data_IF_360601611357
#
_entry.id   IF_360601611357
#
_cell.length_a   1.000
_cell.length_b   1.000
_cell.length_c   1.000
_cell.angle_alpha   90.00
_cell.angle_beta   90.00
_cell.angle_gamma   90.00
#
_symmetry.space_group_name_H-M   'P 1'
#
loop_
_entity.id
_entity.type
_entity.pdbx_description
1 polymer ?
#
# COMPACT_ATOMS: atom_id res chain seq x y z
N UNK A 1 -34.37 -9.40 -10.94
CA UNK A 1 -32.95 -8.91 -10.50
C UNK A 1 -33.61 -7.29 -9.78
N UNK A 2 -33.48 -6.84 -9.14
CA UNK A 2 -33.71 -5.30 -7.97
C UNK A 2 -32.72 -4.15 -8.44
N UNK A 3 -33.20 -3.39 -9.26
CA UNK A 3 -32.97 -2.42 -9.55
C UNK A 3 -31.49 -1.76 -8.99
N UNK A 4 -31.60 -1.74 -7.57
CA UNK A 4 -30.67 -1.50 -6.66
C UNK A 4 -29.40 -2.30 -6.90
N UNK A 5 -29.36 -3.60 -7.14
CA UNK A 5 -28.15 -4.40 -6.51
C UNK A 5 -27.16 -3.99 -7.83
N UNK A 6 -27.43 -3.99 -9.09
CA UNK A 6 -26.26 -3.17 -10.04
C UNK A 6 -25.99 -2.38 -9.95
N UNK A 7 -26.34 -1.42 -8.83
CA UNK A 7 -25.96 0.67 -8.56
C UNK A 7 -24.66 0.15 -7.53
N UNK A 8 -25.38 -0.73 -6.78
CA UNK A 8 -24.35 -1.30 -5.59
C UNK A 8 -23.09 -1.86 -6.19
N UNK A 9 -23.15 -3.04 -7.00
CA UNK A 9 -22.23 -3.34 -7.75
C UNK A 9 -21.35 -3.06 -8.16
N UNK A 10 -21.68 -1.81 -9.08
CA UNK A 10 -20.74 -0.92 -10.03
C UNK A 10 -20.09 -0.20 -9.07
N UNK A 11 -20.51 0.68 -8.24
CA UNK A 11 -20.19 1.29 -7.50
C UNK A 11 -19.07 0.25 -6.74
N UNK A 12 -19.31 -0.64 -6.49
CA UNK A 12 -17.98 -1.59 -5.09
C UNK A 12 -17.12 -1.51 -5.80
N UNK A 13 -17.40 -1.97 -7.56
CA UNK A 13 -15.84 -2.23 -8.25
C UNK A 13 -14.98 -1.27 -8.63
N UNK A 14 -15.89 -0.07 -8.35
CA UNK A 14 -14.82 1.09 -8.77
C UNK A 14 -14.32 1.61 -7.44
N UNK A 15 -14.63 1.48 -6.38
CA UNK A 15 -14.02 1.83 -5.42
C UNK A 15 -12.62 0.66 -4.81
N UNK A 16 -13.25 -0.95 -5.17
CA UNK A 16 -12.30 -1.30 -5.52
C UNK A 16 -11.02 -1.20 -6.24
N UNK A 17 -11.17 -0.32 -7.92
CA UNK A 17 -10.39 -0.19 -8.80
C UNK A 17 -9.64 0.76 -7.98
N UNK A 18 -10.41 1.88 -7.20
CA UNK A 18 -9.38 3.03 -6.44
C UNK A 18 -8.49 2.22 -5.52
N UNK A 19 -8.94 1.58 -4.93
CA UNK A 19 -8.32 1.15 -3.51
C UNK A 19 -7.13 0.46 -4.08
N UNK A 20 -7.01 -0.56 -5.31
CA UNK A 20 -6.02 -1.41 -6.08
C UNK A 20 -5.41 -0.66 -6.56
N UNK A 21 -5.68 0.41 -7.35
CA UNK A 21 -4.61 1.76 -7.72
C UNK A 21 -4.36 2.34 -6.66
N UNK A 22 -4.31 3.15 -5.68
CA UNK A 22 -3.97 3.78 -4.50
C UNK A 22 -2.67 2.63 -3.89
N UNK A 23 -3.30 1.48 -3.39
CA UNK A 23 -2.62 0.03 -2.89
C UNK A 23 -1.30 0.05 -4.05
N UNK A 24 -1.46 -0.56 -5.20
CA UNK A 24 0.05 0.00 -6.46
C UNK A 24 0.41 1.09 -5.83
N UNK A 25 0.18 2.37 -6.14
CA UNK A 25 0.87 3.52 -6.10
C UNK A 25 1.76 3.32 -4.47
N UNK A 26 0.75 3.23 -3.59
CA UNK A 26 1.66 2.98 -2.02
C UNK A 26 2.97 1.77 -2.18
N UNK A 27 2.76 0.80 -2.83
CA UNK A 27 3.95 -0.22 -2.81
C UNK A 27 4.48 -0.07 -3.98
N UNK A 28 4.84 0.69 -4.71
CA UNK A 28 5.40 1.71 -6.14
C UNK A 28 6.53 2.34 -4.97
N UNK A 29 5.54 3.64 -4.25
CA UNK A 29 6.91 4.13 -3.49
C UNK A 29 7.24 3.71 -2.26
N UNK A 30 7.01 2.83 -1.45
CA UNK A 30 7.41 1.87 -0.64
C UNK A 30 8.75 1.07 -1.04
N UNK A 31 8.35 0.41 -2.19
CA UNK A 31 9.75 -0.11 -2.83
C UNK A 31 11.20 0.75 -3.00
N UNK A 32 10.58 1.82 -3.54
CA UNK A 32 11.21 2.95 -4.28
C UNK A 32 11.69 3.79 -2.67
N UNK A 33 11.51 3.87 -2.23
CA UNK A 33 11.54 3.85 -0.68
C UNK A 33 13.26 2.84 -0.20
N UNK A 34 12.97 1.57 0.07
CA UNK A 34 13.44 0.93 0.45
C UNK A 34 14.89 0.65 -0.98
N UNK A 35 14.39 1.25 -2.01
CA UNK A 35 15.91 0.99 -2.49
C UNK A 35 16.40 1.90 -3.04
N UNK A 36 15.95 3.52 -2.29
CA UNK A 36 16.67 4.56 -1.90
C UNK A 36 17.62 4.24 -0.04
N UNK A 37 16.73 3.80 0.43
CA UNK A 37 17.36 3.27 1.26
C UNK A 37 18.74 2.58 1.64
N UNK A 38 18.21 0.98 0.87
CA UNK A 38 19.79 0.65 0.49
C UNK A 38 20.66 1.51 -0.29
N UNK A 39 20.77 2.08 -1.21
CA UNK A 39 21.45 2.53 -2.35
C UNK A 39 22.48 3.98 -1.55
N UNK A 40 21.19 4.55 -0.94
CA UNK A 40 21.92 5.68 0.04
C UNK A 40 22.68 5.50 1.40
N UNK A 41 23.60 5.25 1.46
CA UNK A 41 24.66 4.85 2.56
C UNK A 41 24.96 6.13 3.25
N UNK A 42 24.82 7.25 2.56
CA UNK A 42 24.67 8.48 3.46
C UNK A 42 23.32 9.00 4.50
N UNK A 43 23.49 9.35 5.73
CA UNK A 43 23.20 9.81 6.50
C UNK A 43 22.87 11.50 6.24
N UNK A 44 21.11 11.68 6.02
CA UNK A 44 20.98 13.17 5.44
C UNK A 44 20.99 13.15 4.38
N UNK A 45 20.53 12.27 3.10
CA UNK A 45 19.90 12.39 2.16
C UNK A 45 18.62 12.96 1.89
N UNK A 46 18.72 14.01 1.26
CA UNK A 46 16.90 14.92 0.75
C UNK A 46 16.43 13.92 0.11
N UNK A 47 16.48 12.74 -0.57
CA UNK A 47 15.86 11.57 -0.99
C UNK A 47 15.13 10.84 -0.09
N UNK A 48 15.71 10.69 0.64
CA UNK A 48 15.28 9.47 2.04
C UNK A 48 14.41 10.54 2.98
N UNK A 49 14.65 11.57 3.17
CA UNK A 49 13.54 12.87 3.66
C UNK A 49 12.59 12.94 3.30
N UNK A 50 12.17 13.23 2.17
CA UNK A 50 11.50 13.18 1.05
C UNK A 50 10.25 11.70 0.84
N UNK A 51 11.12 10.60 0.89
CA UNK A 51 10.03 9.50 1.06
C UNK A 51 9.82 8.85 2.72
N UNK A 52 11.03 9.24 3.51
CA UNK A 52 10.13 9.30 5.00
C UNK A 52 9.00 10.22 5.10
N UNK A 53 8.64 11.19 4.73
CA UNK A 53 7.74 12.41 4.66
C UNK A 53 6.55 11.51 4.16
N UNK A 54 6.52 10.92 2.73
CA UNK A 54 5.36 10.79 1.92
C UNK A 54 5.14 9.43 2.53
N UNK A 55 6.49 8.34 2.89
CA UNK A 55 5.95 7.66 2.81
C UNK A 55 5.31 7.11 5.44
N UNK A 56 5.62 8.49 5.54
CA UNK A 56 5.53 8.31 7.09
C UNK A 56 3.75 7.74 7.60
N UNK A 57 3.37 8.22 6.83
CA UNK A 57 1.62 7.90 7.32
C UNK A 57 1.67 6.58 6.78
N UNK A 58 1.68 5.94 6.01
CA UNK A 58 1.91 4.55 5.86
C UNK A 58 2.43 3.33 7.10
N UNK A 59 3.81 3.65 7.16
CA UNK A 59 4.41 3.25 8.40
C UNK A 59 4.13 3.77 9.67
N UNK A 60 4.04 4.78 10.10
CA UNK A 60 3.06 4.96 11.01
C UNK A 60 1.88 4.06 11.68
N UNK A 61 0.87 3.90 10.47
CA UNK A 61 -0.06 3.12 10.26
C UNK A 61 0.31 1.80 11.04
N UNK A 62 1.19 1.23 10.34
CA UNK A 62 1.85 -0.12 10.59
C UNK A 62 2.74 -0.41 12.28
N UNK A 63 3.59 0.90 12.48
CA UNK A 63 3.83 1.16 13.54
C UNK A 63 3.07 0.43 15.22
N UNK A 64 1.61 1.24 14.88
CA UNK A 64 1.08 1.05 15.91
C UNK A 64 0.46 -0.89 16.05
N UNK A 65 0.82 -1.42 15.10
CA UNK A 65 0.40 -3.22 15.12
C UNK A 65 1.87 -3.73 15.35
N UNK A 66 3.02 -2.57 14.88
CA UNK A 66 4.43 -3.50 15.65
C UNK A 66 4.76 -3.47 16.85
N UNK A 67 5.72 -4.69 17.17
CA UNK A 67 6.68 -4.42 18.63
C UNK A 67 7.12 -2.78 18.54
N UNK A 68 6.91 -2.45 20.27
CA UNK A 68 7.33 -1.05 20.45
C UNK A 68 9.05 -1.28 20.20
N UNK A 69 9.72 -0.22 19.93
CA UNK A 69 11.05 -0.14 19.69
C UNK A 69 11.45 -0.48 18.33
N UNK A 70 10.67 -0.88 17.53
CA UNK A 70 10.86 -1.77 16.16
C UNK A 70 11.82 -0.83 15.37
N UNK A 71 13.15 -1.41 14.54
CA UNK A 71 13.92 -0.55 13.81
C UNK A 71 13.29 0.15 13.12
N UNK A 72 13.47 1.65 12.39
CA UNK A 72 12.82 2.19 11.22
C UNK A 72 12.73 1.20 9.74
N UNK A 73 14.19 0.93 9.74
CA UNK A 73 14.51 -0.71 8.41
C UNK A 73 13.29 -1.45 8.46
N UNK A 74 12.90 -2.24 9.74
CA UNK A 74 11.78 -2.93 9.82
C UNK A 74 10.51 -2.53 9.92
N UNK A 75 10.22 -1.20 10.28
CA UNK A 75 9.12 -0.88 10.01
C UNK A 75 8.85 -0.39 8.63
N UNK A 76 9.58 0.17 7.73
CA UNK A 76 9.64 0.29 5.97
C UNK A 76 8.93 -0.96 5.30
N UNK A 77 9.78 -2.33 5.65
CA UNK A 77 9.64 -3.34 5.50
C UNK A 77 8.09 -3.78 5.74
N UNK A 78 7.73 -3.60 6.87
CA UNK A 78 6.25 -4.44 7.56
C UNK A 78 5.71 -3.42 6.30
N UNK A 79 5.37 -2.43 6.46
CA UNK A 79 4.79 -1.74 5.66
C UNK A 79 4.38 -1.25 4.05
N UNK A 80 5.83 -2.08 3.60
CA UNK A 80 5.65 -2.45 2.24
C UNK A 80 4.92 -4.12 2.53
N UNK A 81 5.15 -5.05 3.00
CA UNK A 81 4.54 -6.32 3.01
C UNK A 81 3.01 -5.95 3.36
N UNK A 82 2.64 -5.21 4.14
CA UNK A 82 1.45 -4.96 4.67
C UNK A 82 0.15 -4.11 2.75
N UNK A 83 0.94 -3.01 2.47
CA UNK A 83 0.53 -2.37 1.29
C UNK A 83 -0.42 -3.52 0.48
N UNK A 84 1.66 -4.25 0.12
CA UNK A 84 1.69 -5.66 -1.10
C UNK A 84 0.31 -6.56 -0.52
N UNK A 85 0.42 -6.69 0.62
CA UNK A 85 -0.51 -7.97 1.09
C UNK A 85 -2.65 -6.81 0.12
N UNK A 86 -2.45 -5.73 0.82
CA UNK A 86 -3.50 -5.15 0.58
C UNK A 86 -4.06 -4.89 -0.76
N UNK A 87 -2.64 -4.90 -1.99
CA UNK A 87 -3.02 -4.54 -3.24
C UNK A 87 -3.29 -5.99 -3.72
N UNK A 88 -2.87 -7.20 -3.08
CA UNK A 88 -3.04 -8.13 -3.73
C UNK A 88 -4.28 -8.64 -3.03
N UNK A 89 -4.93 -8.30 -1.86
CA UNK A 89 -6.31 -9.01 -1.97
C UNK A 89 -7.17 -8.02 -2.61
N UNK A 90 -6.87 -6.91 -3.08
CA UNK A 90 -7.68 -5.90 -4.09
C UNK A 90 -7.54 -6.37 -5.50
N UNK A 91 -6.85 -7.20 -5.71
CA UNK A 91 -6.34 -8.12 -7.12
C UNK A 91 -7.41 -9.20 -7.30
N UNK A 92 -7.43 -9.72 -6.28
CA UNK A 92 -8.17 -11.19 -5.79
C UNK A 92 -9.60 -10.86 -6.01
N UNK A 93 -10.18 -9.33 -5.14
CA UNK A 93 -11.44 -9.28 -4.83
C UNK A 93 -11.48 -8.55 -6.18
N UNK A 94 -11.75 -8.08 -6.80
CA UNK A 94 -11.63 -7.08 -8.30
C UNK A 94 -11.80 -8.41 -9.28
N UNK A 95 -11.05 -9.56 -9.19
CA UNK A 95 -11.03 -10.62 -10.32
C UNK A 95 -12.33 -11.58 -9.99
N UNK A 96 -12.20 -11.97 -8.53
CA UNK A 96 -13.95 -12.55 -8.06
C UNK A 96 -14.86 -11.78 -8.48
N UNK A 97 -14.90 -10.79 -8.58
CA UNK A 97 -16.33 -10.19 -8.39
C UNK A 97 -16.89 -9.36 -10.32
N UNK A 98 -15.14 -9.44 -11.09
CA UNK A 98 -16.03 -8.77 -12.16
C UNK A 98 -15.74 -10.50 -13.51
N UNK A 99 -15.68 -11.90 -12.64
CA UNK A 99 -15.93 -12.94 -13.59
C UNK A 99 -14.21 -13.24 -14.02
N UNK A 100 -14.41 -14.75 -14.00
CA UNK A 100 -12.88 -15.17 -15.19
C UNK A 100 -13.37 -14.74 -16.60
N UNK A 101 -12.95 -13.89 -17.32
CA UNK A 101 -12.77 -13.68 -18.84
C UNK A 101 -12.80 -14.59 -19.86
#
# INVERSE_FOLDING_TARGET
MPPGASLLSNMLLRILLLVRLIAFIGVLYLALHLLVARLSRKPGSKLLWFFEVLTGPLTRTVARFAPAGSPPARLRWLAFGACLLVWVTAIVAVESLAGPR
#
